data_IF_513964250510
#
_entry.id   IF_513964250510
#
_cell.length_a   1.000
_cell.length_b   1.000
_cell.length_c   1.000
_cell.angle_alpha   90.00
_cell.angle_beta   90.00
_cell.angle_gamma   90.00
#
_symmetry.space_group_name_H-M   'P 1'
#
loop_
_entity.id
_entity.type
_entity.pdbx_description
1 polymer ?
#
# COMPACT_ATOMS: atom_id res chain seq x y z
N UNK A 1 -3.92 12.69 4.15
CA UNK A 1 -3.08 13.37 5.50
C UNK A 1 -3.51 13.32 6.35
N UNK A 2 -2.56 13.14 7.54
CA UNK A 2 -3.18 13.03 8.84
C UNK A 2 -3.55 14.17 9.53
N UNK A 3 -4.06 13.90 10.91
CA UNK A 3 -4.91 15.00 11.41
C UNK A 3 -3.68 15.70 12.24
N UNK A 4 -2.62 15.12 12.67
CA UNK A 4 -1.16 15.75 12.92
C UNK A 4 -0.95 16.28 11.94
N UNK A 5 -0.66 16.03 10.49
CA UNK A 5 -0.18 17.11 9.74
C UNK A 5 -1.34 18.42 9.21
N UNK A 6 -2.27 18.05 9.47
CA UNK A 6 -3.14 19.31 9.35
C UNK A 6 -3.31 20.27 10.45
N UNK A 7 -2.98 19.80 11.38
CA UNK A 7 -2.93 20.57 12.80
C UNK A 7 -1.67 21.55 12.17
N UNK A 8 -0.59 20.91 11.60
CA UNK A 8 0.82 21.53 11.74
C UNK A 8 0.83 22.86 10.25
N UNK A 9 0.05 22.28 9.46
CA UNK A 9 -0.25 22.59 8.28
C UNK A 9 -1.25 24.44 9.10
N UNK A 10 -2.22 24.27 9.78
CA UNK A 10 -2.62 25.39 10.30
C UNK A 10 -2.24 26.07 11.25
N UNK A 11 -0.67 26.06 12.02
CA UNK A 11 -0.26 26.31 12.80
C UNK A 11 0.92 27.33 12.01
N UNK A 12 0.86 26.49 10.68
CA UNK A 12 1.79 27.76 9.78
C UNK A 12 0.87 28.35 8.81
N UNK A 13 -0.33 28.75 8.93
CA UNK A 13 -1.07 29.69 8.14
C UNK A 13 -1.61 28.96 6.84
N UNK A 14 -1.71 27.38 6.66
CA UNK A 14 -1.83 26.89 5.09
C UNK A 14 -3.41 26.27 6.07
N UNK A 15 -4.55 26.87 6.08
CA UNK A 15 -6.08 26.24 6.16
C UNK A 15 -6.33 26.06 5.10
N UNK A 16 -6.48 26.10 4.01
CA UNK A 16 -7.58 25.85 2.84
C UNK A 16 -6.57 24.58 2.05
N UNK A 17 -6.91 23.30 2.25
CA UNK A 17 -5.88 22.44 1.68
C UNK A 17 -6.79 21.63 0.70
N UNK A 18 -6.59 21.15 -0.77
CA UNK A 18 -7.38 21.09 -1.44
C UNK A 18 -6.59 19.37 -1.66
N UNK A 19 -7.76 18.35 -1.04
CA UNK A 19 -7.49 17.05 -1.78
C UNK A 19 -7.94 16.64 -3.07
N UNK A 20 -7.04 15.80 -3.59
CA UNK A 20 -7.35 15.36 -4.79
C UNK A 20 -6.87 13.95 -4.80
N UNK A 21 -8.14 13.01 -4.94
CA UNK A 21 -7.82 11.33 -5.13
C UNK A 21 -7.55 11.47 -5.79
N UNK A 22 -6.16 10.64 -6.72
CA UNK A 22 -5.81 10.18 -8.23
C UNK A 22 -5.87 9.12 -8.53
N UNK A 23 -6.28 8.10 -7.43
CA UNK A 23 -6.30 6.35 -8.17
C UNK A 23 -6.55 5.64 -6.73
N UNK A 24 -6.28 4.63 -6.86
CA UNK A 24 -5.76 3.35 -5.67
C UNK A 24 -4.62 2.88 -6.12
N UNK A 25 -4.29 1.89 -5.01
CA UNK A 25 -2.81 1.46 -5.20
C UNK A 25 -3.83 -0.01 -4.11
N UNK A 26 -2.99 -1.21 -4.75
CA UNK A 26 -2.74 -2.59 -4.13
C UNK A 26 -1.64 -2.94 -3.58
N UNK A 27 -1.12 -3.03 -2.56
CA UNK A 27 0.49 -3.39 -2.28
C UNK A 27 0.01 -5.33 -2.15
N UNK A 28 1.15 -5.75 -2.79
CA UNK A 28 1.08 -6.93 -2.72
C UNK A 28 2.02 -7.77 -2.07
N UNK A 29 1.34 -8.88 -1.27
CA UNK A 29 2.47 -10.25 -0.56
C UNK A 29 2.38 -11.04 -1.55
N UNK A 30 3.73 -11.07 -2.41
CA UNK A 30 3.64 -12.08 -3.62
C UNK A 30 4.87 -13.01 -3.14
N UNK A 31 5.32 -14.00 -4.21
CA UNK A 31 5.99 -15.20 -4.08
C UNK A 31 6.39 -15.80 -5.71
N UNK A 32 7.58 -16.53 -6.06
CA UNK A 32 7.83 -16.83 -7.30
C UNK A 32 6.63 -17.92 -7.69
N UNK A 33 6.08 -17.34 -9.08
CA UNK A 33 5.11 -18.20 -9.55
C UNK A 33 5.57 -19.97 -10.15
N UNK A 34 6.25 -20.19 -9.74
CA UNK A 34 6.55 -21.65 -9.61
C UNK A 34 6.49 -22.43 -7.97
N UNK A 35 6.62 -21.44 -7.59
CA UNK A 35 5.67 -21.93 -5.88
C UNK A 35 4.42 -22.49 -5.75
N UNK A 36 3.65 -22.68 -4.70
CA UNK A 36 2.49 -22.69 -4.17
C UNK A 36 1.75 -21.46 -4.34
N UNK A 37 0.77 -20.68 -4.53
CA UNK A 37 0.19 -19.91 -3.76
C UNK A 37 -0.34 -19.75 -2.28
N UNK A 38 0.29 -19.03 -1.88
CA UNK A 38 -0.66 -18.65 -0.82
C UNK A 38 -1.40 -18.04 0.09
N UNK A 39 -2.21 -18.50 1.23
CA UNK A 39 -3.45 -17.51 1.46
C UNK A 39 -2.66 -17.00 3.09
N UNK A 40 -3.09 -15.85 3.29
CA UNK A 40 -2.50 -15.24 4.69
C UNK A 40 -3.50 -14.37 5.26
N UNK A 41 -3.78 -14.47 6.67
CA UNK A 41 -4.74 -13.24 7.64
C UNK A 41 -3.57 -12.39 7.72
N UNK A 42 -3.81 -11.19 8.29
CA UNK A 42 -3.09 -9.97 9.32
C UNK A 42 -2.57 -10.70 10.52
N UNK A 43 -3.40 -11.69 10.78
CA UNK A 43 -2.60 -11.93 12.01
C UNK A 43 -1.09 -12.93 11.93
N UNK A 44 -1.38 -13.64 11.21
CA UNK A 44 -0.43 -14.66 10.49
C UNK A 44 1.28 -13.79 9.89
N UNK A 45 0.63 -13.02 9.10
CA UNK A 45 1.54 -11.97 8.78
C UNK A 45 1.95 -10.89 9.49
N UNK A 46 1.62 -10.70 11.11
CA UNK A 46 2.02 -10.17 12.03
C UNK A 46 2.76 -10.49 12.93
N UNK A 47 2.49 -12.24 12.84
CA UNK A 47 3.18 -13.45 13.83
C UNK A 47 4.51 -13.60 13.33
N UNK A 48 4.48 -13.33 11.77
CA UNK A 48 6.10 -14.05 11.28
C UNK A 48 7.00 -12.62 11.13
N UNK A 49 6.32 -11.34 11.15
CA UNK A 49 7.68 -10.49 10.99
C UNK A 49 7.28 -9.51 12.09
N UNK A 50 6.68 -9.52 12.84
CA UNK A 50 6.56 -8.54 14.46
C UNK A 50 7.96 -8.46 15.00
N UNK A 51 8.70 -7.66 15.72
CA UNK A 51 9.70 -7.83 16.36
C UNK A 51 9.24 -7.80 18.11
N UNK A 52 8.01 -7.59 18.27
CA UNK A 52 7.60 -7.84 19.81
C UNK A 52 6.68 -9.04 20.02
N UNK A 53 6.59 -9.69 18.20
CA UNK A 53 6.09 -11.09 18.46
C UNK A 53 6.74 -12.07 18.73
N UNK A 54 6.00 -13.48 18.39
CA UNK A 54 6.41 -14.80 19.02
C UNK A 54 7.70 -15.31 17.99
N UNK A 55 7.89 -14.42 16.92
CA UNK A 55 9.30 -14.96 15.75
C UNK A 55 9.67 -16.00 15.92
N UNK A 56 8.67 -16.58 14.82
CA UNK A 56 8.33 -17.94 14.42
C UNK A 56 9.78 -18.14 13.19
N UNK A 57 10.68 -19.22 13.11
CA UNK A 57 11.75 -19.69 12.04
C UNK A 57 10.62 -20.12 10.97
N UNK A 58 9.75 -21.03 11.00
CA UNK A 58 9.12 -21.08 10.06
C UNK A 58 7.66 -21.05 9.68
N UNK A 59 6.91 -21.24 8.37
CA UNK A 59 5.52 -20.63 8.30
C UNK A 59 4.91 -21.71 9.08
N UNK A 60 5.40 -22.96 8.92
CA UNK A 60 4.28 -23.78 9.43
C UNK A 60 4.31 -23.59 11.20
N UNK A 61 5.19 -22.75 12.07
CA UNK A 61 5.18 -22.16 13.76
C UNK A 61 4.18 -21.02 13.37
N UNK A 62 4.08 -20.35 11.95
CA UNK A 62 2.59 -19.26 12.34
C UNK A 62 1.86 -20.19 12.31
N UNK A 63 1.26 -21.09 11.55
CA UNK A 63 -0.05 -21.75 11.41
C UNK A 63 0.22 -22.79 11.01
N UNK A 64 -0.06 -23.81 11.59
CA UNK A 64 -0.05 -26.08 11.28
C UNK A 64 -0.58 -26.16 9.94
N UNK A 65 -1.27 -24.92 9.37
CA UNK A 65 -2.04 -25.42 7.97
C UNK A 65 -0.75 -24.80 6.67
N UNK A 66 0.06 -24.12 7.35
CA UNK A 66 1.34 -23.10 6.26
C UNK A 66 2.65 -24.03 6.38
N UNK A 67 2.88 -24.19 5.46
CA UNK A 67 4.02 -24.89 4.83
C UNK A 67 5.25 -25.16 5.43
N UNK A 68 5.96 -26.16 5.66
CA UNK A 68 6.93 -26.39 6.41
C UNK A 68 8.86 -25.74 6.05
N UNK A 69 8.24 -24.43 6.04
CA UNK A 69 9.48 -23.30 5.02
C UNK A 69 9.84 -22.56 5.73
N UNK A 70 11.44 -22.41 5.78
CA UNK A 70 12.02 -21.18 6.77
C UNK A 70 10.78 -19.32 5.97
N UNK A 71 10.39 -18.46 7.04
CA UNK A 71 10.34 -17.26 6.48
C UNK A 71 11.43 -16.32 6.02
N UNK A 72 11.02 -16.08 5.16
CA UNK A 72 12.06 -15.01 4.04
C UNK A 72 11.22 -14.17 3.71
N UNK A 73 11.36 -13.01 4.16
CA UNK A 73 10.63 -11.73 3.48
C UNK A 73 11.48 -10.49 3.14
N UNK A 74 11.36 -10.16 1.79
CA UNK A 74 11.33 -8.65 0.96
C UNK A 74 10.85 -7.70 1.86
N UNK A 75 10.99 -6.64 2.56
CA UNK A 75 10.54 -5.81 2.86
C UNK A 75 11.24 -4.06 1.94
N UNK A 76 9.97 -3.59 1.96
CA UNK A 76 10.28 -1.74 1.97
C UNK A 76 10.88 -1.17 2.77
N UNK A 77 11.75 -0.51 2.78
CA UNK A 77 12.33 0.70 3.83
C UNK A 77 11.30 1.00 4.86
N UNK A 78 11.88 1.82 6.11
CA UNK A 78 10.85 2.52 6.87
C UNK A 78 10.74 3.78 6.36
N UNK A 79 11.19 4.35 5.22
CA UNK A 79 10.79 5.55 4.83
C UNK A 79 9.81 5.86 3.28
N UNK A 80 9.26 4.07 3.49
CA UNK A 80 8.53 3.96 2.20
C UNK A 80 7.29 4.09 2.15
N UNK A 81 6.47 4.49 1.26
CA UNK A 81 4.75 4.77 1.64
C UNK A 81 4.13 3.32 1.05
N UNK A 82 4.92 2.44 0.60
CA UNK A 82 4.64 1.24 0.73
C UNK A 82 4.43 0.60 2.35
N UNK A 83 5.53 1.11 2.96
CA UNK A 83 5.77 0.10 4.09
C UNK A 83 4.24 0.78 5.17
N UNK A 84 4.52 2.11 4.94
CA UNK A 84 3.87 2.95 6.15
C UNK A 84 2.27 2.67 5.62
N UNK A 85 2.28 1.79 4.22
CA UNK A 85 0.90 1.34 4.20
C UNK A 85 0.41 -0.54 4.99
N UNK A 86 1.32 -1.08 4.85
CA UNK A 86 1.47 -2.22 5.22
C UNK A 86 1.62 -2.40 6.59
N UNK A 87 1.69 -1.48 6.84
CA UNK A 87 2.59 -0.98 8.87
C UNK A 87 0.74 -1.12 9.40
N UNK A 88 0.11 0.02 8.11
CA UNK A 88 -0.78 0.07 8.97
C UNK A 88 -2.58 -0.45 8.65
N UNK A 89 -2.18 -1.74 7.52
CA UNK A 89 -3.34 -2.20 7.00
C UNK A 89 -3.03 -3.68 7.24
N UNK A 90 -1.84 -4.19 7.88
CA UNK A 90 -1.22 -5.40 8.12
C UNK A 90 -1.11 -5.22 9.67
N UNK A 91 0.20 -4.88 10.15
CA UNK A 91 0.70 -5.12 11.06
C UNK A 91 0.34 -4.42 12.09
N UNK A 92 -0.55 -3.22 11.98
CA UNK A 92 -1.42 -2.74 13.13
C UNK A 92 -2.68 -3.74 13.37
N UNK A 93 -3.09 -4.16 12.22
CA UNK A 93 -4.40 -5.17 12.28
C UNK A 93 -3.99 -6.12 12.65
N UNK A 94 -3.04 -6.92 12.51
CA UNK A 94 -2.60 -8.14 13.14
C UNK A 94 -2.54 -8.22 14.66
N UNK A 95 -1.72 -7.03 15.18
CA UNK A 95 -1.25 -6.77 16.70
C UNK A 95 -2.96 -6.75 17.20
N UNK A 96 -3.87 -5.99 16.41
CA UNK A 96 -5.14 -6.10 17.14
C UNK A 96 -5.80 -7.44 17.54
N UNK A 97 -5.71 -8.12 16.08
CA UNK A 97 -6.08 -9.69 16.31
C UNK A 97 -5.52 -10.50 17.24
N UNK A 98 -4.20 -10.66 17.63
CA UNK A 98 -3.38 -11.09 18.96
C UNK A 98 -3.48 -10.79 19.67
N UNK A 99 -4.59 -9.51 20.17
CA UNK A 99 -4.90 -8.88 21.54
C UNK A 99 -3.69 -8.00 21.63
N UNK A 100 -2.58 -7.38 21.21
CA UNK A 100 -0.94 -6.92 21.48
C UNK A 100 -1.52 -5.50 21.82
N UNK A 101 -2.37 -5.07 21.00
CA UNK A 101 -2.55 -3.63 20.15
C UNK A 101 -2.36 -2.05 21.75
N UNK A 102 -3.21 -2.81 22.46
CA UNK A 102 -3.23 -1.89 23.95
C UNK A 102 -2.06 -2.14 25.16
N UNK A 103 -1.58 -2.91 24.81
CA UNK A 103 -0.09 -3.49 25.60
C UNK A 103 1.17 -2.92 24.99
N UNK A 104 1.32 -2.86 23.49
CA UNK A 104 2.28 -2.59 22.47
C UNK A 104 2.50 -0.96 22.39
N UNK A 105 1.54 -0.81 21.70
CA UNK A 105 0.67 0.57 20.74
C UNK A 105 0.61 0.35 19.59
N UNK A 106 0.83 1.17 18.66
CA UNK A 106 1.13 1.95 17.16
C UNK A 106 2.26 1.38 16.69
N UNK A 107 3.53 1.83 17.48
CA UNK A 107 4.83 1.69 16.78
C UNK A 107 5.29 0.77 17.04
N UNK A 108 5.09 -0.24 18.64
CA UNK A 108 5.63 -1.58 18.44
C UNK A 108 4.63 -2.22 17.58
N UNK A 109 3.82 -2.37 17.78
CA UNK A 109 3.13 -3.52 16.71
C UNK A 109 3.15 -2.81 15.32
N UNK A 110 4.03 -2.33 14.64
CA UNK A 110 4.48 -1.51 13.59
C UNK A 110 5.81 -2.09 12.99
N UNK A 111 6.44 -2.17 14.50
CA UNK A 111 8.00 -2.42 14.16
C UNK A 111 8.47 -3.88 13.46
N UNK A 112 9.10 -4.28 12.73
CA UNK A 112 9.91 -5.29 11.86
C UNK A 112 10.78 -5.93 12.26
N UNK A 113 10.65 -7.50 13.17
CA UNK A 113 12.02 -8.14 13.30
C UNK A 113 12.83 -7.33 12.42
N UNK A 114 14.46 -7.53 13.05
CA UNK A 114 15.40 -7.59 11.98
C UNK A 114 16.52 -8.74 12.73
N UNK A 115 16.09 -9.76 11.93
CA UNK A 115 17.03 -10.79 11.50
C UNK A 115 16.80 -11.71 10.29
N UNK A 116 17.14 -12.89 10.07
CA UNK A 116 17.30 -13.57 8.86
C UNK A 116 16.23 -13.64 8.15
N UNK A 117 14.92 -13.44 8.79
CA UNK A 117 13.28 -13.46 8.36
C UNK A 117 12.89 -12.42 7.53
N UNK A 118 13.31 -11.33 7.52
CA UNK A 118 12.84 -10.00 7.66
C UNK A 118 13.95 -9.26 6.53
N UNK A 119 14.34 -9.05 5.33
CA UNK A 119 15.16 -8.12 5.00
C UNK A 119 14.64 -7.03 4.28
N UNK A 120 15.11 -5.65 4.77
CA UNK A 120 15.41 -4.35 3.61
C UNK A 120 16.05 -4.65 2.40
N UNK A 121 15.34 -4.29 1.65
CA UNK A 121 15.23 -4.03 0.43
C UNK A 121 15.95 -2.78 -0.42
N UNK A 122 15.70 -1.91 0.15
CA UNK A 122 15.72 -0.67 -0.56
C UNK A 122 14.27 -0.21 -1.55
N UNK A 123 13.99 0.95 -1.81
CA UNK A 123 12.86 1.27 -2.66
C UNK A 123 13.62 0.75 -4.22
N UNK A 124 13.77 -0.53 -4.55
CA UNK A 124 14.25 -1.08 -5.70
C UNK A 124 13.08 -2.31 -5.17
N UNK A 125 11.79 -2.41 -6.05
CA UNK A 125 10.84 -3.45 -6.00
C UNK A 125 11.45 -4.31 -7.58
N UNK A 126 12.21 -3.68 -8.53
CA UNK A 126 12.48 -4.57 -9.27
C UNK A 126 13.70 -5.60 -8.97
N UNK A 127 15.12 -5.00 -7.61
CA UNK A 127 15.47 -6.34 -7.04
C UNK A 127 14.76 -7.11 -6.37
N UNK A 128 13.68 -7.08 -5.38
CA UNK A 128 12.66 -8.09 -4.72
C UNK A 128 12.09 -8.85 -5.83
N UNK A 129 11.44 -8.41 -7.22
CA UNK A 129 10.91 -9.51 -8.19
C UNK A 129 12.02 -10.28 -8.51
N UNK A 130 12.78 -9.93 -8.75
CA UNK A 130 14.36 -10.92 -9.33
C UNK A 130 14.70 -11.81 -8.31
N UNK A 131 14.78 -11.34 -6.98
CA UNK A 131 14.95 -12.61 -6.12
C UNK A 131 13.95 -13.22 -5.96
N UNK A 132 12.37 -12.99 -5.63
CA UNK A 132 11.65 -14.22 -5.75
C UNK A 132 11.70 -15.37 -6.76
N UNK A 133 11.52 -14.63 -8.14
CA UNK A 133 11.73 -15.33 -9.13
C UNK A 133 12.99 -16.57 -9.19
N UNK A 134 14.08 -15.97 -8.55
CA UNK A 134 15.17 -16.86 -8.39
C UNK A 134 15.30 -17.79 -7.24
N UNK A 135 14.72 -17.55 -6.18
CA UNK A 135 14.51 -18.35 -4.65
C UNK A 135 12.75 -18.33 -4.28
N UNK A 136 11.76 -19.54 -4.69
CA UNK A 136 11.03 -19.82 -4.19
C UNK A 136 10.32 -19.95 -3.05
N UNK A 137 11.72 -19.66 -2.15
CA UNK A 137 11.68 -19.15 -0.50
C UNK A 137 10.97 -18.58 -0.28
N UNK A 138 11.25 -17.53 -0.87
CA UNK A 138 11.56 -15.31 -0.91
C UNK A 138 9.50 -15.44 -0.91
N UNK A 139 9.60 -14.08 0.06
CA UNK A 139 7.94 -13.59 -0.31
C UNK A 139 8.81 -12.19 -0.39
N UNK A 140 7.97 -11.00 -0.62
CA UNK A 140 7.85 -9.84 -0.96
C UNK A 140 6.91 -8.57 -1.03
N UNK A 141 7.31 -7.64 -0.41
CA UNK A 141 6.22 -6.64 -0.44
C UNK A 141 6.69 -5.63 -0.95
N UNK A 142 5.66 -5.09 -2.44
CA UNK A 142 6.02 -4.25 -3.41
C UNK A 142 4.08 -3.88 -3.83
N UNK A 143 4.52 -2.75 -4.37
CA UNK A 143 3.33 -2.44 -5.33
C UNK A 143 2.50 -3.03 -6.50
N UNK A 144 1.39 -2.96 -6.61
CA UNK A 144 0.17 -3.98 -7.26
C UNK A 144 1.08 -3.79 -8.80
N UNK A 145 1.08 -2.46 -9.01
CA UNK A 145 2.18 -2.37 -10.58
C UNK A 145 3.08 -3.56 -11.41
N UNK A 146 3.86 -3.93 -10.03
CA UNK A 146 5.43 -4.72 -10.11
C UNK A 146 4.71 -6.00 -10.38
N UNK A 147 3.68 -6.33 -9.50
CA UNK A 147 2.75 -7.95 -9.70
C UNK A 147 2.42 -8.14 -11.21
N UNK A 148 1.85 -7.17 -11.72
CA UNK A 148 0.95 -6.93 -13.00
C UNK A 148 1.63 -7.07 -14.11
N UNK A 149 2.87 -6.50 -13.78
CA UNK A 149 4.43 -6.46 -14.79
C UNK A 149 4.97 -8.02 -15.23
N UNK A 150 4.88 -8.77 -14.24
CA UNK A 150 5.38 -9.46 -13.96
C UNK A 150 5.07 -11.09 -13.62
N UNK A 151 3.53 -11.23 -14.19
CA UNK A 151 2.79 -12.22 -13.45
C UNK A 151 3.67 -13.70 -14.40
N UNK A 152 4.26 -13.69 -14.72
CA UNK A 152 5.11 -15.05 -15.61
C UNK A 152 6.14 -14.95 -14.87
N UNK A 153 6.31 -14.71 -13.97
CA UNK A 153 7.79 -15.09 -13.06
C UNK A 153 7.10 -14.94 -11.37
N UNK A 154 6.41 -14.22 -10.90
CA UNK A 154 6.12 -13.64 -9.44
C UNK A 154 4.17 -14.00 -9.66
N UNK A 155 3.65 -14.56 -8.59
CA UNK A 155 2.17 -14.53 -8.28
C UNK A 155 2.02 -13.70 -6.88
N UNK A 156 0.88 -13.09 -6.78
CA UNK A 156 0.65 -12.46 -5.47
C UNK A 156 -0.42 -13.91 -4.31
N UNK A 157 0.12 -13.84 -3.11
CA UNK A 157 -0.67 -14.27 -2.11
C UNK A 157 -2.15 -13.58 -1.94
N UNK A 158 -3.07 -14.52 -1.66
CA UNK A 158 -4.44 -13.97 -1.39
C UNK A 158 -4.70 -13.67 -0.15
N UNK A 159 -5.42 -12.25 0.42
CA UNK A 159 -5.31 -12.17 2.00
C UNK A 159 -6.66 -12.23 2.20
N UNK A 160 -7.02 -12.88 3.54
CA UNK A 160 -8.55 -13.20 4.16
C UNK A 160 -9.13 -13.97 2.90
N UNK A 161 -8.46 -14.75 1.61
CA UNK A 161 -8.96 -15.70 0.56
C UNK A 161 -9.46 -14.52 -0.30
N UNK A 162 -9.15 -13.32 -0.36
CA UNK A 162 -9.03 -12.53 -1.73
C UNK A 162 -7.92 -12.26 -1.74
N UNK A 163 -7.96 -12.39 -3.44
CA UNK A 163 -6.97 -12.25 -4.81
C UNK A 163 -6.22 -11.00 -4.81
N UNK A 164 -5.50 -10.60 -5.15
CA UNK A 164 -5.00 -8.92 -5.62
C UNK A 164 -5.21 -8.98 -7.01
N UNK A 165 -6.42 -7.92 -7.74
CA UNK A 165 -6.48 -7.92 -8.42
C UNK A 165 -6.93 -6.59 -8.90
N UNK A 166 -7.09 -5.92 -10.19
CA UNK A 166 -7.14 -4.67 -10.16
C UNK A 166 -8.99 -4.53 -10.00
N UNK A 167 -10.25 -5.61 -9.74
CA UNK A 167 -11.03 -5.60 -9.72
C UNK A 167 -11.29 -5.26 -8.29
N UNK A 168 -10.42 -5.97 -7.37
CA UNK A 168 -10.89 -6.07 -5.82
C UNK A 168 -9.65 -5.16 -5.37
N UNK A 169 -8.91 -4.63 -5.81
CA UNK A 169 -7.86 -3.31 -5.47
C UNK A 169 -9.20 -2.34 -5.59
N UNK A 170 -9.62 -1.62 -6.88
CA UNK A 170 -10.86 -0.98 -7.42
C UNK A 170 -11.86 -0.65 -6.10
N UNK A 171 -12.62 -1.91 -6.36
CA UNK A 171 -13.86 -2.01 -5.45
C UNK A 171 -13.39 -1.97 -3.38
N UNK A 172 -12.13 -2.14 -3.39
CA UNK A 172 -11.44 -2.35 -1.90
C UNK A 172 -11.75 -3.36 -1.02
N UNK A 173 -12.11 -4.51 -1.82
CA UNK A 173 -12.36 -6.13 -1.38
C UNK A 173 -11.14 -6.37 -0.96
N UNK A 174 -9.80 -6.05 -1.68
CA UNK A 174 -8.74 -6.52 -1.33
C UNK A 174 -8.12 -6.12 -0.19
N UNK A 175 -7.76 -6.76 1.21
CA UNK A 175 -7.46 -5.53 2.11
C UNK A 175 -6.63 -4.70 2.50
N UNK A 176 -5.40 -4.77 1.56
CA UNK A 176 -4.38 -3.97 1.21
C UNK A 176 -4.37 -3.09 0.18
N UNK A 177 -5.65 -2.47 -0.11
CA UNK A 177 -5.65 -1.50 -1.14
C UNK A 177 -5.65 -0.18 -0.36
N UNK A 178 -5.44 0.95 -0.75
CA UNK A 178 -5.21 2.49 -0.25
C UNK A 178 -5.60 3.97 -1.65
N UNK A 179 -6.58 4.37 -1.15
CA UNK A 179 -6.62 5.41 -2.13
C UNK A 179 -5.40 5.97 -2.40
N UNK A 180 -4.85 6.83 -3.50
CA UNK A 180 -3.68 7.73 -3.61
C UNK A 180 -4.13 8.99 -3.87
N UNK A 181 -3.20 9.93 -3.46
CA UNK A 181 -3.82 11.31 -3.13
C UNK A 181 -2.94 12.57 -3.25
N UNK A 182 -3.14 13.52 -3.89
CA UNK A 182 -2.10 14.50 -4.09
C UNK A 182 -2.87 15.99 -3.13
N UNK A 183 -2.26 16.51 -2.78
CA UNK A 183 -2.46 17.41 -1.89
C UNK A 183 -2.36 19.58 -2.44
N UNK A 184 -3.02 20.07 -2.74
CA UNK A 184 -2.53 21.25 -3.10
C UNK A 184 -3.08 22.64 -2.36
N UNK A 185 -2.20 23.52 -2.30
CA UNK A 185 -2.64 24.92 -1.18
C UNK A 185 -3.57 25.44 -1.81
N UNK A 186 -4.76 26.10 -1.70
CA UNK A 186 -5.90 26.74 -2.38
C UNK A 186 -5.12 28.31 -2.70
N UNK A 187 -4.24 28.59 -1.50
CA UNK A 187 -4.10 30.57 -1.74
C UNK A 187 -2.66 30.03 -3.12
N UNK A 188 -2.25 28.91 -3.54
CA UNK A 188 -1.25 29.53 -4.54
C UNK A 188 -2.15 28.63 -6.23
N UNK A 189 -2.87 28.45 -5.86
CA UNK A 189 -4.14 27.96 -7.23
C UNK A 189 -4.21 29.74 -7.95
N UNK A 190 -3.81 29.67 -9.22
CA UNK A 190 -3.98 31.24 -9.64
C UNK A 190 -2.70 32.19 -9.21
N UNK A 191 -2.14 31.52 -8.67
CA UNK A 191 -0.86 32.74 -8.33
C UNK A 191 0.76 31.88 -8.64
N UNK A 192 0.66 30.53 -8.30
CA UNK A 192 1.93 29.83 -9.36
C UNK A 192 1.30 29.10 -10.58
N UNK A 193 2.00 29.65 -12.08
CA UNK A 193 1.84 29.41 -13.27
C UNK A 193 1.48 27.71 -13.22
N UNK A 194 0.23 27.20 -13.99
CA UNK A 194 0.46 25.96 -14.32
C UNK A 194 -0.36 25.39 -13.61
N UNK A 195 -0.23 25.61 -12.17
CA UNK A 195 -0.74 24.67 -11.10
C UNK A 195 -2.34 24.19 -10.93
N UNK A 196 -3.57 25.10 -11.73
CA UNK A 196 -4.58 24.79 -12.19
C UNK A 196 -4.83 23.74 -13.16
N UNK A 197 -4.50 23.94 -14.44
CA UNK A 197 -3.86 23.42 -15.10
C UNK A 197 -3.13 21.55 -14.99
N UNK A 198 -2.46 21.81 -13.89
CA UNK A 198 -1.86 20.34 -13.50
C UNK A 198 -2.84 19.81 -12.82
N UNK A 199 -3.45 20.29 -11.95
CA UNK A 199 -4.97 19.44 -10.98
C UNK A 199 -5.80 19.34 -11.65
N UNK A 200 -5.89 19.99 -12.97
CA UNK A 200 -7.36 19.65 -13.87
C UNK A 200 -6.97 18.30 -14.92
N UNK A 201 -5.52 18.23 -15.16
CA UNK A 201 -4.93 16.97 -16.18
C UNK A 201 -4.69 16.13 -15.12
N UNK A 202 -4.30 15.75 -14.04
CA UNK A 202 -4.78 14.85 -12.78
C UNK A 202 -5.77 14.07 -12.85
N UNK A 203 -6.90 14.77 -13.31
CA UNK A 203 -8.58 14.09 -13.17
C UNK A 203 -9.04 14.10 -14.78
N UNK A 204 -8.13 14.74 -15.69
CA UNK A 204 -8.35 14.13 -16.79
C UNK A 204 -8.94 12.93 -17.23
N UNK A 205 -10.05 12.47 -18.28
CA UNK A 205 -9.80 11.19 -18.93
C UNK A 205 -8.42 10.61 -19.56
N UNK A 206 -7.53 11.61 -20.21
CA UNK A 206 -6.35 11.48 -20.61
C UNK A 206 -5.23 10.57 -19.61
N UNK A 207 -5.40 11.53 -18.46
CA UNK A 207 -4.14 10.65 -17.37
C UNK A 207 -4.96 9.93 -16.27
N UNK A 208 -6.32 9.79 -15.89
CA UNK A 208 -6.71 8.52 -14.95
C UNK A 208 -8.52 7.84 -15.25
N UNK A 209 -8.81 7.92 -16.89
CA UNK A 209 -9.99 7.30 -17.43
C UNK A 209 -9.60 5.90 -17.40
N UNK A 210 -10.42 5.23 -18.08
CA UNK A 210 -10.25 3.98 -17.95
C UNK A 210 -9.14 3.46 -18.87
N UNK A 211 -8.72 4.50 -20.23
CA UNK A 211 -7.18 4.46 -21.12
C UNK A 211 -6.69 5.03 -20.77
N UNK A 212 -6.50 6.17 -19.37
CA UNK A 212 -5.45 7.07 -19.16
C UNK A 212 -3.74 6.65 -19.32
N UNK A 213 -3.18 7.41 -19.41
CA UNK A 213 -1.95 6.98 -19.21
C UNK A 213 -0.90 6.78 -18.48
N UNK A 214 -2.15 7.20 -16.72
CA UNK A 214 -1.05 6.90 -15.68
C UNK A 214 -1.62 5.20 -15.29
N UNK A 215 -2.94 4.45 -15.95
CA UNK A 215 -3.00 3.34 -15.86
C UNK A 215 -1.60 2.25 -16.49
N UNK A 216 -1.19 3.28 -17.61
CA UNK A 216 0.17 1.75 -18.11
C UNK A 216 1.30 2.03 -17.00
N UNK A 217 1.15 3.31 -16.26
CA UNK A 217 2.33 3.04 -15.08
C UNK A 217 1.74 2.53 -13.72
N UNK A 218 0.44 1.94 -14.24
CA UNK A 218 0.05 0.74 -13.11
C UNK A 218 -0.65 1.39 -11.67
N UNK A 219 -1.33 2.32 -12.08
CA UNK A 219 -2.39 3.54 -11.42
C UNK A 219 -3.87 2.81 -11.23
N UNK A 220 -4.29 1.95 -10.26
CA UNK A 220 -5.67 1.66 -10.26
C UNK A 220 -6.90 2.68 -10.21
N UNK A 221 -7.47 2.59 -11.37
CA UNK A 221 -8.45 3.95 -11.93
C UNK A 221 -9.47 3.93 -10.57
N UNK A 222 -10.01 5.15 -10.44
CA UNK A 222 -11.10 5.57 -9.43
C UNK A 222 -12.65 4.27 -10.06
N UNK A 223 -13.55 4.55 -9.27
CA UNK A 223 -14.31 4.22 -9.92
C UNK A 223 -15.43 5.74 -10.24
N UNK A 224 -16.13 5.51 -11.40
CA UNK A 224 -16.84 6.67 -12.18
C UNK A 224 -17.56 7.80 -11.29
N UNK A 225 -18.31 7.26 -10.40
CA UNK A 225 -18.94 7.96 -9.13
C UNK A 225 -17.78 8.52 -8.36
N UNK A 226 -17.08 8.13 -7.99
CA UNK A 226 -15.81 9.22 -7.35
C UNK A 226 -14.90 9.88 -8.05
N UNK A 227 -14.58 9.38 -9.27
CA UNK A 227 -13.71 10.15 -9.93
C UNK A 227 -14.78 11.49 -10.59
N UNK A 228 -16.20 11.55 -10.60
CA UNK A 228 -16.78 12.50 -11.06
C UNK A 228 -16.78 13.49 -9.92
N UNK A 229 -16.72 13.29 -8.59
CA UNK A 229 -17.37 14.03 -7.17
C UNK A 229 -15.43 14.71 -7.38
N UNK A 230 -14.26 13.79 -7.13
CA UNK A 230 -13.14 14.61 -7.45
C UNK A 230 -13.23 15.74 -8.12
N UNK A 231 -13.46 15.47 -9.83
CA UNK A 231 -13.43 16.46 -10.72
C UNK A 231 -14.25 17.52 -10.44
N UNK A 232 -15.36 17.77 -9.57
CA UNK A 232 -16.19 18.73 -9.10
C UNK A 232 -15.24 19.58 -8.21
N UNK A 233 -14.55 18.38 -6.97
CA UNK A 233 -14.21 19.33 -6.10
C UNK A 233 -13.12 19.77 -6.68
N UNK A 234 -12.02 19.86 -7.62
CA UNK A 234 -11.28 20.62 -8.07
C UNK A 234 -11.26 21.28 -9.05
N UNK A 235 -12.26 21.37 -9.68
CA UNK A 235 -13.47 22.25 -10.56
C UNK A 235 -13.60 23.82 -9.57
N UNK A 236 -14.14 23.15 -8.03
CA UNK A 236 -15.14 24.31 -7.48
C UNK A 236 -13.34 24.91 -6.50
N UNK A 237 -12.64 24.11 -6.45
CA UNK A 237 -11.24 24.45 -5.66
C UNK A 237 -11.58 24.09 -4.01
N UNK A 238 -12.53 22.83 -3.81
CA UNK A 238 -13.30 22.77 -2.30
C UNK A 238 -12.07 22.29 -1.62
N UNK A 239 -12.07 22.95 -0.28
CA UNK A 239 -11.10 22.57 0.63
C UNK A 239 -11.51 21.48 1.32
N UNK A 240 -10.83 20.29 2.07
CA UNK A 240 -11.07 19.59 3.17
C UNK A 240 -11.39 20.52 4.38
N UNK A 241 -12.57 19.83 5.23
CA UNK A 241 -12.70 20.00 6.43
C UNK A 241 -11.08 19.92 7.41
N UNK A 242 -11.60 21.52 7.75
CA UNK A 242 -9.65 21.38 8.97
C UNK A 242 -10.15 20.64 10.66
#
# INVERSE_FOLDING_TARGET
IKSSEKKLCASNGVTDIIEIIVGNDGIAFANSASANRMNFTPLQLWTAMAEHGPKPSTWKEVDSSLPDMPIRIMAPPPTSGTRDAWNSLIMSTGCKKAGKYDELGKKKCNSFREDVAVEEAGENDTLIVKRLAADPQYFGIFGFSFLDQNRDQIQGSTINGVEISLDNIKSYKYPISRPLFFYAKKAHVGVIPGMREYMNEFVSDSAVGEYGYLMDRGLVPLETSTLSKVRSNVKNLNPISM
#
